data_IF_724986416427
#
_entry.id   IF_724986416427
#
_cell.length_a   1.000
_cell.length_b   1.000
_cell.length_c   1.000
_cell.angle_alpha   90.00
_cell.angle_beta   90.00
_cell.angle_gamma   90.00
#
_symmetry.space_group_name_H-M   'P 1'
#
loop_
_entity.id
_entity.type
_entity.pdbx_description
1 polymer ?
#
# COMPACT_ATOMS: atom_id res chain seq x y z
N UNK A 1 17.54 3.13 -11.53
CA UNK A 1 18.24 3.17 -10.40
C UNK A 1 16.62 2.43 -9.41
N UNK A 2 17.34 1.64 -8.20
CA UNK A 2 16.18 1.10 -7.89
C UNK A 2 15.32 2.41 -6.54
N UNK A 3 14.05 2.45 -6.71
CA UNK A 3 13.94 3.26 -5.90
C UNK A 3 13.54 2.67 -4.70
N UNK A 4 14.04 1.44 -4.08
CA UNK A 4 13.84 1.39 -2.89
C UNK A 4 14.92 0.31 -2.59
N UNK A 5 15.66 0.45 -1.94
CA UNK A 5 16.66 -0.31 -1.41
C UNK A 5 16.55 -0.78 0.19
N UNK A 6 17.18 -1.88 0.18
CA UNK A 6 17.37 -2.49 1.42
C UNK A 6 18.23 -3.40 1.26
N UNK A 7 19.32 -3.15 2.50
CA UNK A 7 20.75 -3.84 2.52
C UNK A 7 20.68 -4.40 4.13
N UNK A 8 21.07 -5.47 4.12
CA UNK A 8 21.49 -6.44 5.26
C UNK A 8 20.53 -6.09 6.42
N UNK A 9 19.10 -6.40 6.15
CA UNK A 9 17.81 -5.89 7.12
C UNK A 9 17.35 -6.90 8.14
N UNK A 10 18.09 -6.34 9.20
CA UNK A 10 17.51 -7.26 10.66
C UNK A 10 16.63 -6.73 11.03
N UNK A 11 15.48 -7.72 11.23
CA UNK A 11 13.84 -7.39 11.85
C UNK A 11 13.61 -7.80 13.22
N UNK A 12 13.32 -7.74 14.62
CA UNK A 12 12.93 -8.46 15.89
C UNK A 12 11.54 -7.78 16.38
N UNK A 13 10.76 -8.73 16.25
CA UNK A 13 9.09 -8.52 17.03
C UNK A 13 9.05 -9.48 18.30
N UNK A 14 8.82 -8.67 19.48
CA UNK A 14 8.53 -9.41 20.79
C UNK A 14 10.28 -10.56 20.95
N UNK A 15 10.99 -9.36 21.03
CA UNK A 15 12.43 -9.96 21.08
C UNK A 15 13.00 -11.42 20.39
N UNK A 16 11.66 -11.29 19.26
CA UNK A 16 12.44 -12.64 18.35
C UNK A 16 12.53 -12.29 16.82
N UNK A 17 14.39 -12.79 16.52
CA UNK A 17 14.40 -12.55 14.85
C UNK A 17 13.48 -13.19 13.97
N UNK A 18 13.17 -12.30 13.13
CA UNK A 18 12.44 -12.64 12.30
C UNK A 18 12.93 -12.34 10.67
N UNK A 19 13.54 -11.48 10.37
CA UNK A 19 14.44 -11.25 9.52
C UNK A 19 15.73 -11.19 9.93
N UNK A 20 16.75 -11.70 9.18
CA UNK A 20 18.10 -12.29 9.35
C UNK A 20 19.02 -11.75 8.20
N UNK A 21 19.11 -10.38 7.67
CA UNK A 21 20.43 -9.87 6.53
C UNK A 21 19.44 -9.61 5.34
N UNK A 22 18.22 -9.33 4.91
CA UNK A 22 17.52 -9.40 3.93
C UNK A 22 18.13 -8.51 3.11
N UNK A 23 18.45 -8.48 1.67
CA UNK A 23 19.17 -7.70 0.46
C UNK A 23 17.69 -7.24 -0.79
N UNK A 24 17.00 -6.50 -0.77
CA UNK A 24 16.19 -5.87 -1.95
C UNK A 24 16.64 -4.78 -2.51
N UNK A 25 15.87 -4.62 -3.83
CA UNK A 25 16.15 -3.72 -4.44
C UNK A 25 14.95 -3.97 -5.30
N UNK A 26 13.82 -2.65 -5.49
CA UNK A 26 12.70 -2.41 -6.00
C UNK A 26 13.28 -1.32 -6.40
N UNK A 27 12.81 -1.87 -8.39
CA UNK A 27 13.15 -0.37 -9.34
C UNK A 27 11.69 0.29 -9.75
N UNK A 28 11.95 1.28 -10.12
CA UNK A 28 10.55 2.14 -10.61
C UNK A 28 9.97 1.64 -12.17
N UNK A 29 8.92 1.35 -12.51
CA UNK A 29 8.03 1.06 -13.19
C UNK A 29 8.02 -0.28 -13.73
N UNK A 30 8.55 -1.48 -12.59
CA UNK A 30 9.03 -2.61 -12.44
C UNK A 30 7.84 -3.10 -11.44
N UNK A 31 7.02 -4.49 -11.58
CA UNK A 31 6.33 -5.60 -10.38
C UNK A 31 7.58 -6.16 -9.81
N UNK A 32 7.64 -6.40 -8.73
CA UNK A 32 8.57 -7.17 -8.04
C UNK A 32 7.61 -8.27 -7.92
N UNK A 33 7.51 -9.51 -7.54
CA UNK A 33 7.11 -10.38 -6.95
C UNK A 33 7.87 -11.09 -5.64
N UNK A 34 7.12 -10.78 -4.50
CA UNK A 34 8.10 -12.03 -3.78
C UNK A 34 7.70 -13.00 -2.99
N UNK A 35 7.58 -14.39 -3.07
CA UNK A 35 7.55 -15.45 -2.95
C UNK A 35 8.01 -16.29 -2.14
N UNK A 36 7.20 -17.48 -1.27
CA UNK A 36 7.93 -17.96 -0.18
C UNK A 36 7.02 -18.49 0.43
N UNK A 37 7.47 -19.46 1.41
CA UNK A 37 6.38 -20.59 1.99
C UNK A 37 5.40 -19.15 3.60
N UNK A 38 4.86 -19.67 3.87
CA UNK A 38 4.26 -19.12 4.92
C UNK A 38 5.12 -19.07 6.60
N UNK A 39 5.22 -17.81 6.92
CA UNK A 39 6.25 -17.61 8.05
C UNK A 39 7.66 -17.31 7.74
N UNK A 40 7.74 -17.25 6.69
CA UNK A 40 8.82 -16.81 5.89
C UNK A 40 9.54 -15.48 5.97
N UNK A 41 8.45 -14.69 6.67
CA UNK A 41 9.10 -13.19 7.17
C UNK A 41 8.20 -12.25 5.98
N UNK A 42 7.67 -12.77 4.93
CA UNK A 42 6.88 -12.32 4.05
C UNK A 42 6.37 -10.88 4.16
N UNK A 43 5.47 -10.84 4.97
CA UNK A 43 4.81 -9.71 5.69
C UNK A 43 4.89 -9.01 6.59
N UNK A 44 6.46 -9.42 7.46
CA UNK A 44 6.92 -8.99 8.25
C UNK A 44 7.92 -7.44 7.55
N UNK A 45 9.04 -8.08 6.67
CA UNK A 45 9.55 -7.40 5.15
C UNK A 45 8.66 -6.24 4.86
N UNK A 46 7.18 -6.14 4.14
CA UNK A 46 6.57 -5.56 4.18
C UNK A 46 6.10 -4.78 5.10
N UNK A 47 5.45 -4.93 6.60
CA UNK A 47 5.86 -4.08 7.59
C UNK A 47 6.86 -3.45 8.16
N UNK A 48 8.08 -3.91 7.94
CA UNK A 48 9.30 -3.54 8.08
C UNK A 48 9.27 -2.40 6.82
N UNK A 49 9.09 -2.16 5.55
CA UNK A 49 9.03 -1.16 4.86
C UNK A 49 8.73 -0.09 5.25
N UNK A 50 7.37 -0.51 6.18
CA UNK A 50 6.24 0.64 6.25
C UNK A 50 6.51 1.20 7.40
N UNK A 51 7.00 1.05 8.14
CA UNK A 51 7.91 1.30 9.27
C UNK A 51 7.24 1.80 10.64
N UNK A 52 6.27 -0.19 10.22
CA UNK A 52 5.31 -0.70 11.24
C UNK A 52 5.77 -0.59 12.89
N UNK A 53 5.36 0.13 13.74
CA UNK A 53 5.80 0.32 15.56
C UNK A 53 6.05 -0.82 16.41
N UNK A 54 5.34 -1.88 15.78
CA UNK A 54 5.93 -3.42 16.48
C UNK A 54 6.54 -4.30 16.17
N UNK A 55 7.71 -3.62 15.04
CA UNK A 55 8.63 -3.90 14.49
C UNK A 55 10.09 -3.38 15.00
N UNK A 56 11.13 -4.06 15.66
CA UNK A 56 12.31 -3.01 15.48
C UNK A 56 13.18 -3.61 14.74
N UNK A 57 13.88 -2.69 13.82
CA UNK A 57 15.00 -2.62 12.99
C UNK A 57 16.57 -2.95 13.89
N UNK A 58 16.89 -3.84 13.96
CA UNK A 58 18.02 -3.95 14.86
C UNK A 58 19.82 -3.57 13.70
N UNK A 59 19.67 -4.20 12.74
CA UNK A 59 20.59 -3.78 11.59
C UNK A 59 20.34 -3.61 10.23
N UNK A 60 20.38 -3.17 9.66
CA UNK A 60 20.60 -2.65 8.16
C UNK A 60 20.44 -1.31 7.96
N UNK A 61 19.30 -1.12 6.77
CA UNK A 61 19.25 -0.07 6.07
C UNK A 61 17.61 -0.21 4.98
N UNK A 62 17.06 0.86 5.38
CA UNK A 62 16.05 1.38 4.25
C UNK A 62 16.17 2.41 3.34
N UNK A 63 16.52 2.72 2.44
CA UNK A 63 16.44 3.68 1.45
C UNK A 63 15.48 3.67 0.52
N UNK A 64 14.85 4.95 0.33
CA UNK A 64 14.18 5.68 -0.58
C UNK A 64 14.53 6.40 -1.12
N UNK A 65 14.05 6.58 -2.58
CA UNK A 65 15.14 7.79 -3.32
C UNK A 65 16.01 8.37 -3.35
N UNK A 66 16.49 7.08 -2.55
CA UNK A 66 18.07 7.54 -2.30
C UNK A 66 18.03 8.59 -0.76
N UNK A 67 17.07 8.26 0.03
CA UNK A 67 16.69 8.79 1.46
C UNK A 67 16.83 7.61 2.32
N UNK A 68 17.74 7.72 3.37
CA UNK A 68 17.56 6.81 4.48
C UNK A 68 16.35 6.44 5.34
N UNK A 69 15.15 5.96 5.13
CA UNK A 69 14.01 5.88 5.99
C UNK A 69 13.80 4.87 6.89
N UNK A 70 14.92 3.95 6.96
CA UNK A 70 15.07 3.25 8.40
C UNK A 70 14.27 3.47 10.09
N UNK A 71 14.66 4.82 10.50
CA UNK A 71 13.54 5.30 11.24
C UNK A 71 12.46 6.11 10.78
N UNK A 72 12.05 6.61 9.42
CA UNK A 72 11.21 7.48 9.90
C UNK A 72 9.78 6.58 9.96
N UNK A 73 8.72 7.60 10.72
CA UNK A 73 7.21 6.80 10.93
C UNK A 73 6.43 6.78 9.85
N UNK A 74 5.49 5.33 9.91
CA UNK A 74 4.60 5.27 8.46
C UNK A 74 3.96 5.81 8.08
N UNK A 75 3.48 7.53 8.88
CA UNK A 75 2.85 8.74 8.22
C UNK A 75 3.88 9.36 7.52
N UNK A 76 5.17 9.46 7.80
CA UNK A 76 6.49 10.14 7.35
C UNK A 76 6.86 9.23 5.71
N UNK A 77 6.83 8.08 5.93
CA UNK A 77 6.95 7.31 4.69
C UNK A 77 5.60 7.35 3.39
N UNK A 78 4.50 7.28 4.44
CA UNK A 78 3.26 7.45 3.21
C UNK A 78 3.49 8.48 2.76
N UNK A 79 3.78 9.65 2.97
CA UNK A 79 3.92 10.98 2.55
C UNK A 79 5.03 11.10 1.80
N UNK A 80 5.99 10.22 1.87
CA UNK A 80 7.50 10.63 0.76
C UNK A 80 6.77 9.62 -0.30
N UNK A 81 5.46 8.91 -0.37
CA UNK A 81 4.83 8.17 -1.57
C UNK A 81 4.83 6.71 -1.66
N UNK A 82 5.28 5.85 -0.34
CA UNK A 82 4.88 4.88 0.10
C UNK A 82 3.41 4.57 0.39
N UNK A 83 2.93 3.31 -0.15
CA UNK A 83 1.77 2.52 0.28
C UNK A 83 2.04 1.07 0.44
N UNK A 84 1.01 0.88 1.15
CA UNK A 84 0.60 -0.62 1.66
C UNK A 84 -0.65 -1.03 1.96
N UNK A 85 -1.02 -2.17 0.88
CA UNK A 85 -2.35 -3.12 0.86
C UNK A 85 -2.00 -3.47 1.87
N UNK A 86 -3.09 -3.87 2.76
CA UNK A 86 -2.41 -4.85 3.94
C UNK A 86 -3.45 -6.24 3.94
N UNK A 87 -3.13 -7.26 4.15
CA UNK A 87 -3.72 -8.54 3.98
C UNK A 87 -5.23 -8.48 4.99
N UNK A 88 -5.51 -7.62 5.89
CA UNK A 88 -6.38 -7.25 6.93
C UNK A 88 -7.02 -6.13 6.67
N UNK A 89 -7.15 -5.25 5.96
CA UNK A 89 -7.61 -4.01 6.42
C UNK A 89 -8.59 -3.57 7.70
N UNK A 90 -8.26 -2.89 8.43
CA UNK A 90 -8.90 -2.25 9.48
C UNK A 90 -9.57 -1.74 9.18
N UNK A 91 -10.88 -1.88 10.11
CA UNK A 91 -12.10 -0.74 10.23
C UNK A 91 -11.67 0.45 11.03
N UNK A 92 -12.64 1.89 10.35
CA UNK A 92 -12.28 2.49 11.27
C UNK A 92 -13.57 3.18 11.38
N UNK A 93 -14.30 2.62 12.61
CA UNK A 93 -15.57 3.36 12.75
C UNK A 93 -15.67 5.24 13.07
N UNK A 94 -16.83 5.53 12.36
CA UNK A 94 -17.00 6.83 12.87
C UNK A 94 -16.12 7.32 11.79
N UNK A 95 -15.64 7.73 10.60
CA UNK A 95 -14.61 8.35 9.67
C UNK A 95 -15.38 8.00 8.20
N UNK A 96 -15.80 8.68 7.91
CA UNK A 96 -16.41 8.09 6.40
C UNK A 96 -15.42 8.20 5.22
N UNK A 97 -15.81 7.29 4.19
CA UNK A 97 -14.70 6.84 2.79
C UNK A 97 -14.27 8.09 2.21
N UNK A 98 -15.31 8.89 2.29
CA UNK A 98 -14.98 10.31 1.80
C UNK A 98 -14.34 11.38 2.57
N UNK A 99 -14.13 11.49 3.92
CA UNK A 99 -13.36 12.05 4.55
C UNK A 99 -12.00 11.45 4.80
N UNK A 100 -11.98 10.19 5.06
CA UNK A 100 -10.71 9.95 5.17
C UNK A 100 -9.69 10.13 3.27
N UNK A 101 -10.28 9.68 2.75
CA UNK A 101 -9.69 10.06 1.68
C UNK A 101 -9.18 11.45 1.39
N UNK A 102 -10.21 12.64 1.51
CA UNK A 102 -9.55 13.87 1.58
C UNK A 102 -8.61 14.17 2.72
N UNK A 103 -8.86 13.37 3.60
CA UNK A 103 -7.81 13.74 4.42
C UNK A 103 -6.31 12.79 4.39
N UNK A 104 -6.28 12.06 3.28
CA UNK A 104 -5.11 11.48 2.96
C UNK A 104 -4.57 12.26 1.84
N UNK A 105 -5.29 12.36 0.68
CA UNK A 105 -4.85 13.26 -0.28
C UNK A 105 -4.17 14.67 0.06
N UNK A 106 -5.27 15.43 0.96
CA UNK A 106 -4.27 16.58 1.52
C UNK A 106 -3.08 16.55 2.33
N UNK A 107 -3.04 15.29 3.06
CA UNK A 107 -1.44 15.30 3.91
C UNK A 107 -0.35 15.07 2.99
N UNK A 108 -0.75 14.11 1.71
CA UNK A 108 0.05 13.84 0.58
C UNK A 108 0.00 15.17 0.08
N UNK A 109 -0.73 16.07 -0.41
CA UNK A 109 -0.49 17.23 -1.08
C UNK A 109 0.29 18.54 -0.14
N UNK A 110 0.13 18.68 0.93
CA UNK A 110 0.84 19.16 2.54
C UNK A 110 2.40 18.95 2.35
N UNK A 111 2.62 17.68 2.25
CA UNK A 111 3.98 17.42 2.16
C UNK A 111 4.69 17.23 0.85
N UNK A 112 4.21 18.02 -0.42
CA UNK A 112 4.98 18.52 -1.22
C UNK A 112 4.71 20.07 -1.65
N UNK A 113 4.30 20.90 -0.45
CA UNK A 113 4.19 22.42 -0.34
C UNK A 113 2.95 22.64 -1.49
N UNK A 114 1.89 21.90 -1.50
CA UNK A 114 0.29 22.35 -2.83
C UNK A 114 -0.56 22.54 -1.45
N UNK A 115 -1.18 23.28 -2.55
CA UNK A 115 -2.90 23.81 -1.33
C UNK A 115 -3.80 22.76 -1.26
N UNK A 116 -4.76 22.26 -0.58
CA UNK A 116 -5.63 21.21 0.01
C UNK A 116 -6.41 21.22 -1.28
N UNK A 117 -6.45 20.09 -1.92
CA UNK A 117 -7.49 19.89 -2.90
C UNK A 117 -8.99 20.31 -2.95
N UNK A 118 -9.53 21.11 -4.10
CA UNK A 118 -10.46 21.94 -3.95
C UNK A 118 -11.76 20.81 -4.12
N UNK A 119 -12.46 21.31 -3.05
CA UNK A 119 -14.06 20.31 -3.34
C UNK A 119 -14.50 19.62 -4.08
N UNK A 120 -14.54 20.71 -5.14
CA UNK A 120 -15.33 20.05 -6.64
C UNK A 120 -14.21 19.28 -7.21
N UNK A 121 -12.76 19.71 -7.34
CA UNK A 121 -11.93 18.36 -7.83
C UNK A 121 -11.98 16.98 -7.23
N UNK A 122 -11.96 17.02 -6.00
CA UNK A 122 -11.56 15.92 -5.44
C UNK A 122 -13.04 15.02 -5.42
N UNK A 123 -14.44 15.53 -5.08
CA UNK A 123 -15.03 14.81 -5.77
C UNK A 123 -15.13 14.09 -7.15
N UNK A 124 -14.75 14.72 -8.02
CA UNK A 124 -14.93 14.46 -9.31
C UNK A 124 -13.95 12.90 -9.45
N UNK A 125 -12.73 13.53 -8.71
CA UNK A 125 -11.42 12.47 -8.53
C UNK A 125 -11.68 11.30 -7.74
N UNK A 126 -12.63 11.39 -6.88
CA UNK A 126 -13.33 10.40 -6.32
C UNK A 126 -14.45 9.27 -6.68
N UNK A 127 -15.23 10.06 -7.92
CA UNK A 127 -16.17 9.06 -8.77
C UNK A 127 -15.26 8.43 -10.14
N UNK A 128 -14.39 8.82 -9.75
CA UNK A 128 -13.76 8.47 -11.66
C UNK A 128 -12.93 6.79 -10.78
N UNK A 129 -12.21 7.28 -9.74
CA UNK A 129 -11.59 6.55 -9.09
C UNK A 129 -12.69 5.14 -8.34
N UNK A 130 -13.37 5.69 -7.90
CA UNK A 130 -14.58 4.80 -7.52
C UNK A 130 -15.66 3.96 -8.58
N UNK A 131 -15.83 4.12 -10.06
CA UNK A 131 -15.95 3.86 -11.24
C UNK A 131 -14.77 2.58 -11.85
N UNK A 132 -13.51 3.19 -11.61
CA UNK A 132 -12.45 2.06 -11.59
C UNK A 132 -12.61 1.09 -10.90
N UNK A 133 -12.47 1.28 -9.81
CA UNK A 133 -12.66 0.24 -8.43
C UNK A 133 -14.32 -0.44 -8.32
N UNK A 134 -15.17 -0.85 -9.52
CA UNK A 134 -16.43 -0.72 -9.37
C UNK A 134 -16.96 -1.07 -7.81
N UNK A 135 -17.01 0.62 -6.74
CA UNK A 135 -17.55 0.79 -5.81
C UNK A 135 -18.40 1.27 -6.03
N UNK A 136 -19.58 1.13 -5.82
CA UNK A 136 -20.88 2.49 -5.34
C UNK A 136 -20.69 3.22 -4.70
N UNK A 137 -21.08 5.03 -5.11
CA UNK A 137 -21.13 5.85 -4.82
C UNK A 137 -21.77 5.97 -3.63
N UNK A 138 -21.98 5.35 -2.96
CA UNK A 138 -23.28 5.60 -1.81
C UNK A 138 -21.82 4.86 -0.27
N UNK A 139 -20.89 4.45 -0.74
CA UNK A 139 -19.80 3.75 -0.31
C UNK A 139 -19.20 5.18 0.20
N UNK A 140 -18.90 6.08 -0.33
CA UNK A 140 -18.50 7.40 -0.25
C UNK A 140 -18.58 8.23 1.69
N UNK A 141 -19.92 7.85 1.68
CA UNK A 141 -20.60 8.26 3.10
C UNK A 141 -20.42 7.07 4.45
N UNK A 142 -20.01 5.60 3.99
CA UNK A 142 -19.78 4.84 4.87
C UNK A 142 -18.78 5.12 5.58
N UNK A 143 -18.80 4.24 6.78
CA UNK A 143 -17.53 4.26 7.65
C UNK A 143 -16.14 3.25 6.61
N UNK A 144 -15.26 3.74 7.05
CA UNK A 144 -13.81 2.64 6.32
C UNK A 144 -13.70 1.63 6.61
N UNK A 145 -14.33 0.28 6.03
CA UNK A 145 -13.93 -1.00 6.36
C UNK A 145 -14.93 -1.64 6.87
N UNK A 146 -15.95 -0.82 7.77
CA UNK A 146 -16.75 -0.77 8.64
C UNK A 146 -18.18 -1.43 8.07
N UNK A 147 -18.15 -3.56 8.70
CA UNK A 147 -19.12 -4.03 7.68
C UNK A 147 -19.39 -4.51 6.03
N UNK A 148 -17.64 -3.99 5.74
CA UNK A 148 -17.29 -4.26 4.41
C UNK A 148 -16.79 -5.85 4.28
N UNK A 149 -17.53 -6.49 3.10
CA UNK A 149 -17.05 -8.00 2.83
C UNK A 149 -15.43 -8.12 2.67
N UNK A 150 -15.33 -8.99 2.23
CA UNK A 150 -13.67 -9.59 2.07
C UNK A 150 -13.18 -8.96 0.59
N UNK A 151 -14.04 -8.72 -0.13
CA UNK A 151 -13.76 -8.00 -1.77
C UNK A 151 -14.15 -6.71 -1.78
N UNK A 152 -15.07 -5.95 -0.84
CA UNK A 152 -15.16 -4.30 -0.56
C UNK A 152 -14.14 -4.15 -0.27
N UNK A 153 -13.57 -4.52 1.10
CA UNK A 153 -12.27 -3.81 1.78
C UNK A 153 -11.16 -4.02 0.37
N UNK A 154 -10.73 -4.97 -0.50
CA UNK A 154 -9.38 -4.94 -1.60
C UNK A 154 -9.80 -3.64 -2.56
N UNK A 155 -11.14 -3.86 -2.88
CA UNK A 155 -11.64 -2.75 -4.04
C UNK A 155 -11.43 -1.27 -3.24
N UNK A 156 -11.75 -1.42 -1.43
CA UNK A 156 -11.02 0.20 -0.76
C UNK A 156 -10.06 0.56 -0.93
N UNK A 157 -8.77 -0.49 -0.89
CA UNK A 157 -7.58 -0.50 -0.65
C UNK A 157 -7.16 -0.09 -2.03
N UNK A 158 -7.56 -0.31 -3.42
CA UNK A 158 -6.83 -0.23 -4.45
C UNK A 158 -7.92 1.22 -5.08
N UNK A 159 -8.66 1.63 -4.48
CA UNK A 159 -9.47 3.36 -4.36
C UNK A 159 -8.82 3.99 -3.98
N UNK A 160 -8.09 3.33 -2.69
CA UNK A 160 -7.03 4.45 -2.14
C UNK A 160 -5.23 4.63 -2.87
N UNK A 161 -5.23 3.48 -3.71
CA UNK A 161 -3.93 3.61 -4.58
C UNK A 161 -4.52 4.33 -5.77
N UNK A 162 -5.76 4.69 -6.62
CA UNK A 162 -6.25 5.37 -7.37
C UNK A 162 -5.98 6.75 -6.79
N UNK A 163 -6.38 6.74 -5.50
CA UNK A 163 -6.54 8.66 -5.13
C UNK A 163 -4.84 9.06 -4.13
N UNK A 164 -4.40 7.93 -4.24
CA UNK A 164 -3.00 8.99 -3.85
C UNK A 164 -2.15 8.64 -4.63
N UNK A 165 -2.32 7.79 -5.68
CA UNK A 165 -1.22 7.74 -6.75
C UNK A 165 0.33 7.33 -5.94
N UNK A 166 0.83 6.58 -5.10
CA UNK A 166 2.51 6.65 -4.33
C UNK A 166 3.12 6.26 -5.41
N UNK A 167 4.65 6.30 -4.91
CA UNK A 167 5.40 6.06 -5.89
C UNK A 167 5.81 4.61 -5.91
N UNK A 168 5.50 4.09 -4.70
CA UNK A 168 5.95 2.99 -4.53
C UNK A 168 4.62 2.15 -3.71
N UNK A 169 4.22 0.91 -3.99
CA UNK A 169 3.06 0.08 -3.82
C UNK A 169 3.53 -1.36 -2.93
N UNK A 170 3.05 -1.33 -2.23
CA UNK A 170 3.66 -3.08 -1.38
C UNK A 170 2.31 -3.61 -1.17
N UNK A 171 1.81 -4.58 -1.58
CA UNK A 171 0.89 -5.57 -1.62
C UNK A 171 0.77 -6.69 -1.12
N UNK A 172 0.52 -6.91 0.22
CA UNK A 172 0.64 -8.28 1.10
C UNK A 172 -0.65 -8.86 0.78
N UNK A 173 -0.70 -10.19 0.43
CA UNK A 173 -0.97 -11.13 -0.27
C UNK A 173 -2.41 -10.55 -0.66
N UNK A 174 -2.92 -9.44 -1.36
CA UNK A 174 -3.86 -8.53 -1.77
C UNK A 174 -4.92 -9.52 -2.50
N UNK A 175 -4.24 -10.91 -2.91
CA UNK A 175 -5.20 -12.07 -3.77
C UNK A 175 -5.67 -13.04 -2.95
N UNK A 176 -5.07 -13.14 -1.68
CA UNK A 176 -5.63 -13.77 -0.22
C UNK A 176 -7.43 -13.88 0.09
N UNK A 177 -8.04 -15.01 -0.58
CA UNK A 177 -9.27 -14.93 0.17
C UNK A 177 -10.61 -14.28 -0.97
N UNK A 178 -10.24 -13.51 -1.93
CA UNK A 178 -10.65 -12.90 -3.23
C UNK A 178 -11.66 -14.33 -4.05
N UNK A 179 -12.47 -13.65 -4.50
CA UNK A 179 -12.95 -14.69 -5.21
C UNK A 179 -12.33 -14.04 -7.14
N UNK A 180 -12.56 -14.65 -8.26
CA UNK A 180 -11.84 -14.30 -9.52
C UNK A 180 -12.16 -13.11 -9.89
N UNK A 181 -13.77 -12.66 -9.67
CA UNK A 181 -14.11 -11.28 -10.02
C UNK A 181 -12.80 -9.92 -9.03
N UNK A 182 -12.98 -10.22 -7.86
CA UNK A 182 -12.55 -9.12 -7.32
C UNK A 182 -10.61 -9.41 -7.16
N UNK A 183 -10.83 -10.26 -7.76
CA UNK A 183 -9.18 -10.65 -7.82
C UNK A 183 -8.98 -9.96 -9.63
N UNK A 184 -9.84 -9.87 -10.40
CA UNK A 184 -9.03 -9.49 -11.61
C UNK A 184 -9.43 -7.59 -11.61
N UNK A 185 -10.47 -7.26 -10.57
CA UNK A 185 -10.48 -5.75 -9.90
C UNK A 185 -9.05 -5.21 -9.99
N UNK A 186 -8.57 -6.01 -9.03
CA UNK A 186 -7.35 -5.57 -8.01
C UNK A 186 -6.36 -5.94 -9.19
N UNK A 187 -6.10 -6.91 -9.67
CA UNK A 187 -5.44 -7.17 -11.34
C UNK A 187 -5.43 -5.54 -12.34
N UNK A 188 -6.55 -5.66 -12.35
CA UNK A 188 -6.68 -4.46 -13.47
C UNK A 188 -6.44 -3.04 -13.34
N UNK A 189 -7.10 -2.91 -11.74
CA UNK A 189 -6.73 -1.64 -10.94
C UNK A 189 -5.36 -1.09 -10.28
N UNK A 190 -4.15 -2.48 -10.38
CA UNK A 190 -2.76 -2.07 -10.10
C UNK A 190 -2.00 -1.97 -11.41
N UNK A 191 -2.81 -2.97 -12.39
CA UNK A 191 -2.11 -2.56 -13.75
C UNK A 191 -1.87 -1.18 -14.57
N UNK A 192 -3.79 -0.75 -14.33
CA UNK A 192 -3.80 0.92 -14.95
C UNK A 192 -3.04 1.67 -13.97
N UNK A 193 -2.70 1.72 -13.08
CA UNK A 193 -2.02 2.68 -12.15
C UNK A 193 -0.23 2.20 -11.79
N UNK A 194 0.21 1.30 -12.43
CA UNK A 194 1.30 0.82 -12.52
C UNK A 194 1.93 1.15 -13.57
N UNK A 195 2.50 2.55 -13.66
CA UNK A 195 3.41 3.20 -14.98
C UNK A 195 4.40 3.49 -14.05
N UNK A 196 5.37 3.73 -15.75
CA UNK A 196 6.52 3.89 -15.75
C UNK A 196 7.54 4.70 -14.20
N UNK A 197 6.61 5.27 -13.62
CA UNK A 197 6.87 5.95 -12.25
C UNK A 197 6.35 5.55 -10.79
N UNK A 198 5.98 4.26 -10.93
CA UNK A 198 5.47 3.46 -9.78
C UNK A 198 6.13 2.34 -9.88
N UNK A 199 6.54 1.69 -8.86
CA UNK A 199 7.35 0.55 -8.33
C UNK A 199 6.12 -0.14 -7.69
N UNK A 200 6.25 -1.85 -7.82
CA UNK A 200 5.33 -2.41 -7.29
C UNK A 200 6.13 -3.59 -6.51
N UNK A 201 5.54 -3.85 -5.47
CA UNK A 201 5.82 -5.09 -4.37
C UNK A 201 5.13 -5.63 -3.77
N UNK A 202 4.72 -6.81 -4.77
CA UNK A 202 3.60 -7.54 -4.78
C UNK A 202 3.93 -8.53 -3.63
N UNK A 203 3.85 -9.07 -2.61
CA UNK A 203 3.86 -10.11 -1.69
C UNK A 203 2.47 -11.20 -1.71
N UNK A 204 2.91 -12.96 -2.52
CA UNK A 204 1.88 -13.46 -3.52
C UNK A 204 1.68 -15.03 -3.17
N UNK A 205 1.16 -15.93 -2.72
CA UNK A 205 1.11 -17.07 -3.33
C UNK A 205 0.72 -17.45 -4.29
N UNK A 206 0.69 -17.27 -5.18
CA UNK A 206 -0.48 -17.44 -6.83
C UNK A 206 0.12 -16.71 -7.80
N UNK A 207 0.86 -17.68 -8.13
CA UNK A 207 1.46 -17.12 -9.56
C UNK A 207 0.78 -16.89 -10.86
N UNK A 208 -0.63 -16.84 -10.56
CA UNK A 208 -1.78 -16.31 -11.40
C UNK A 208 -1.60 -14.68 -11.27
N UNK A 209 -1.19 -14.09 -10.44
CA UNK A 209 -1.45 -12.58 -10.77
C UNK A 209 -0.24 -11.67 -11.64
N UNK A 210 0.90 -12.59 -12.04
CA UNK A 210 1.75 -12.42 -12.52
C UNK A 210 1.56 -12.47 -14.14
N UNK A 211 0.36 -12.70 -14.54
CA UNK A 211 -0.49 -13.31 -15.98
C UNK A 211 -1.24 -12.45 -16.35
#
# INVERSE_FOLDING_TARGET
MAELEIRNLHVTAEDKLILNGVSLDVEMGAIHALMGPNGSGKSTLANAIMGHPGLEITEGTITFKGENITEAAPDERSRMGLFMAFQYPVAIPGVTVAKYLRMAVNAHREAKDEEPVKLKDFRKQTEEAMALTNIPKEFSSRYVNDGFSGGEKKRMEILQLAMLRPELAVLDETDSGLDIDALRVVAEGVNSFAGPEMGVLIITHYQRILH
#
